data_IF_238761273266
#
_entry.id   IF_238761273266
#
_cell.length_a   1.000
_cell.length_b   1.000
_cell.length_c   1.000
_cell.angle_alpha   90.00
_cell.angle_beta   90.00
_cell.angle_gamma   90.00
#
_symmetry.space_group_name_H-M   'P 1'
#
loop_
_entity.id
_entity.type
_entity.pdbx_description
1 polymer ?
#
# COMPACT_ATOMS: atom_id res chain seq x y z
N UNK A 1 11.62 5.31 -40.05
CA UNK A 1 10.54 4.31 -39.81
C UNK A 1 11.43 4.15 -38.29
N UNK A 2 12.68 3.84 -38.17
CA UNK A 2 13.58 3.13 -37.32
C UNK A 2 13.27 4.07 -35.85
N UNK A 3 13.17 5.31 -35.63
CA UNK A 3 12.63 6.36 -34.26
C UNK A 3 11.38 6.20 -34.39
N UNK A 4 10.35 5.19 -35.30
CA UNK A 4 9.02 5.45 -34.58
C UNK A 4 8.97 3.79 -33.77
N UNK A 5 9.76 3.19 -34.49
CA UNK A 5 9.43 1.30 -33.45
C UNK A 5 10.69 1.70 -32.40
N UNK A 6 11.73 2.60 -32.30
CA UNK A 6 11.98 2.93 -30.76
C UNK A 6 11.53 3.54 -30.15
N UNK A 7 10.36 4.80 -30.18
CA UNK A 7 9.23 5.40 -29.48
C UNK A 7 8.62 4.38 -29.12
N UNK A 8 8.01 3.43 -29.72
CA UNK A 8 6.83 2.45 -29.64
C UNK A 8 7.19 1.27 -28.63
N UNK A 9 8.50 0.84 -28.75
CA UNK A 9 9.43 0.03 -27.69
C UNK A 9 9.71 0.39 -26.54
N UNK A 10 10.29 1.56 -26.47
CA UNK A 10 10.36 2.31 -24.81
C UNK A 10 9.02 2.38 -24.28
N UNK A 11 7.63 3.17 -25.46
CA UNK A 11 6.10 3.11 -24.28
C UNK A 11 5.74 1.55 -24.18
N UNK A 12 5.64 0.85 -25.35
CA UNK A 12 5.47 -0.56 -24.84
C UNK A 12 6.05 -1.18 -23.42
N UNK A 13 7.32 -0.92 -23.25
CA UNK A 13 8.34 -1.51 -21.94
C UNK A 13 7.94 -0.36 -20.18
N UNK A 14 7.50 0.67 -20.72
CA UNK A 14 7.05 1.39 -19.92
C UNK A 14 5.12 0.98 -19.55
N UNK A 15 4.58 0.63 -20.50
CA UNK A 15 3.45 0.11 -19.55
C UNK A 15 3.52 -1.38 -19.60
N UNK A 16 5.12 -2.51 -19.43
CA UNK A 16 4.55 -3.52 -18.84
C UNK A 16 5.50 -3.27 -17.68
N UNK A 17 6.02 -2.90 -16.97
CA UNK A 17 6.59 -1.99 -15.72
C UNK A 17 5.46 -1.67 -15.01
N UNK A 18 4.54 -1.61 -15.26
CA UNK A 18 2.90 -1.33 -14.22
C UNK A 18 2.26 -2.66 -13.58
N UNK A 19 3.09 -4.07 -13.89
CA UNK A 19 2.38 -5.57 -13.79
C UNK A 19 3.23 -5.99 -12.26
N UNK A 20 3.79 -5.39 -12.14
CA UNK A 20 4.59 -6.11 -10.60
C UNK A 20 3.20 -5.66 -9.54
N UNK A 21 2.66 -6.60 -8.98
CA UNK A 21 1.75 -6.81 -7.65
C UNK A 21 3.04 -6.52 -6.58
N UNK A 22 3.96 -5.61 -6.78
CA UNK A 22 4.74 -5.31 -5.40
C UNK A 22 3.75 -4.87 -4.42
N UNK A 23 4.07 -5.06 -2.80
CA UNK A 23 3.12 -4.63 -1.83
C UNK A 23 4.02 -3.10 -1.91
N UNK A 24 2.72 -2.44 -1.45
CA UNK A 24 3.16 -0.51 -1.28
C UNK A 24 4.39 -0.54 -0.52
N UNK A 25 5.57 -0.18 -0.97
CA UNK A 25 6.65 0.23 -0.51
C UNK A 25 6.64 1.35 0.15
N UNK A 26 7.59 1.79 1.72
CA UNK A 26 7.57 3.00 1.94
C UNK A 26 7.76 4.07 1.54
N UNK A 27 8.43 4.37 0.25
CA UNK A 27 8.62 5.43 -0.60
C UNK A 27 7.61 5.40 -1.48
N UNK A 28 6.60 4.60 -1.88
CA UNK A 28 5.07 5.02 -2.50
C UNK A 28 4.28 5.56 -1.25
N UNK A 29 4.25 5.08 0.04
CA UNK A 29 3.50 6.29 0.54
C UNK A 29 3.65 7.30 1.54
N UNK A 30 5.43 7.67 1.08
CA UNK A 30 5.57 9.03 0.75
C UNK A 30 5.25 9.61 -0.38
N UNK A 31 5.53 9.00 -1.15
CA UNK A 31 4.92 9.67 -2.93
C UNK A 31 3.39 10.14 -2.54
N UNK A 32 2.52 9.19 -1.99
CA UNK A 32 1.09 9.22 -1.96
C UNK A 32 0.65 10.03 -1.09
N UNK A 33 1.53 10.52 0.07
CA UNK A 33 1.17 11.78 1.04
C UNK A 33 1.77 12.62 0.64
N UNK A 34 2.69 13.02 0.06
CA UNK A 34 2.99 14.12 -0.77
C UNK A 34 2.40 14.73 -2.03
N UNK A 35 1.34 13.45 -2.85
CA UNK A 35 0.55 13.76 -3.85
C UNK A 35 -1.15 13.96 -3.19
N UNK A 36 -0.89 14.66 -1.82
CA UNK A 36 -2.53 14.70 -1.13
C UNK A 36 -3.21 13.63 -0.51
N UNK A 37 -2.66 12.37 -0.47
CA UNK A 37 -3.56 10.83 -0.52
C UNK A 37 -3.79 11.31 1.10
N UNK A 38 -5.16 11.16 1.62
CA UNK A 38 -5.54 10.85 2.72
C UNK A 38 -4.40 9.60 3.89
N UNK A 39 -4.40 10.42 4.64
CA UNK A 39 -3.67 8.96 5.53
C UNK A 39 -4.75 7.55 5.50
N UNK A 40 -6.40 7.68 5.83
CA UNK A 40 -7.14 7.17 5.97
C UNK A 40 -7.38 6.06 4.64
N UNK A 41 -6.93 6.72 3.12
CA UNK A 41 -7.04 5.93 1.83
C UNK A 41 -5.10 5.39 2.06
N UNK A 42 -4.15 5.79 2.41
CA UNK A 42 -3.01 5.15 2.06
C UNK A 42 -3.22 3.92 3.55
N UNK A 43 -4.17 4.37 4.15
CA UNK A 43 -4.38 2.97 5.24
C UNK A 43 -5.31 1.75 5.00
N UNK A 44 -6.51 2.04 3.71
CA UNK A 44 -6.99 1.50 3.28
C UNK A 44 -6.04 0.48 2.28
N UNK A 45 -5.41 1.10 1.42
CA UNK A 45 -4.44 0.53 0.61
C UNK A 45 -3.46 -0.65 0.72
N UNK A 46 -2.82 -0.11 2.18
CA UNK A 46 -1.90 -1.13 2.66
C UNK A 46 -2.86 -1.89 3.85
N UNK A 47 -3.88 -1.63 3.67
CA UNK A 47 -4.75 -3.37 4.61
C UNK A 47 -5.22 -4.54 3.50
N UNK A 48 -5.49 -3.80 2.34
CA UNK A 48 -5.83 -4.66 1.06
C UNK A 48 -4.20 -5.16 0.71
N UNK A 49 -3.47 -4.98 0.56
CA UNK A 49 -2.22 -5.53 0.52
C UNK A 49 -1.99 -6.71 1.48
N UNK A 50 -2.17 -6.31 3.04
CA UNK A 50 -1.95 -7.31 3.87
C UNK A 50 -2.94 -8.35 4.25
N UNK A 51 -4.40 -8.38 3.21
CA UNK A 51 -5.18 -9.37 3.24
C UNK A 51 -4.50 -10.52 2.52
N UNK A 52 -4.68 -11.33 2.92
CA UNK A 52 -4.44 -12.33 2.72
C UNK A 52 -5.37 -12.99 1.43
N UNK A 53 -4.85 -13.54 0.41
CA UNK A 53 -5.99 -14.11 -0.47
C UNK A 53 -6.29 -15.18 0.05
N UNK A 54 -8.00 -15.67 0.14
CA UNK A 54 -8.19 -16.69 0.66
C UNK A 54 -8.53 -17.80 -0.05
N UNK A 55 -7.87 -17.63 -1.74
CA UNK A 55 -7.95 -18.98 -2.86
C UNK A 55 -6.36 -18.67 -2.61
N UNK A 56 -5.28 -18.58 -1.89
CA UNK A 56 -3.67 -18.95 -2.07
C UNK A 56 -3.02 -20.29 -1.25
N UNK A 57 -4.20 -20.46 -0.58
CA UNK A 57 -3.71 -21.90 0.34
C UNK A 57 -4.53 -23.19 -1.05
N UNK A 58 -3.40 -23.77 -1.09
CA UNK A 58 -4.23 -25.12 -1.66
C UNK A 58 -5.49 -25.83 -0.47
N UNK A 59 -6.20 -25.91 -1.62
CA UNK A 59 -7.77 -27.21 -0.67
C UNK A 59 -8.69 -27.04 -1.34
N UNK A 60 -9.61 -27.39 -0.17
CA UNK A 60 -11.07 -27.66 -0.20
C UNK A 60 -11.70 -26.30 0.44
N UNK A 61 -12.49 -25.22 0.61
CA UNK A 61 -13.29 -24.98 1.36
C UNK A 61 -14.78 -24.80 1.45
N UNK A 62 -15.44 -24.84 2.48
CA UNK A 62 -16.99 -24.36 2.30
C UNK A 62 -16.77 -23.09 2.76
N UNK A 63 -18.02 -22.50 1.95
CA UNK A 63 -18.11 -20.73 2.36
C UNK A 63 -19.72 -20.49 1.94
N UNK A 64 -20.13 -20.12 3.22
CA UNK A 64 -21.52 -19.92 3.20
C UNK A 64 -21.96 -18.63 2.47
N UNK A 65 -23.21 -18.39 1.53
CA UNK A 65 -23.78 -16.80 1.04
C UNK A 65 -24.28 -16.61 1.63
N UNK A 66 -24.30 -14.91 1.75
CA UNK A 66 -25.36 -14.43 2.72
C UNK A 66 -27.24 -15.11 2.54
N UNK A 67 -27.32 -15.82 1.84
CA UNK A 67 -28.72 -16.55 1.31
C UNK A 67 -28.90 -17.89 1.83
N UNK A 68 -27.72 -18.33 2.98
CA UNK A 68 -27.57 -19.75 3.51
C UNK A 68 -26.89 -20.68 2.56
N UNK A 69 -26.65 -20.80 1.28
CA UNK A 69 -26.51 -21.61 0.13
C UNK A 69 -24.99 -21.70 0.71
N UNK A 70 -24.99 -23.06 0.82
CA UNK A 70 -23.04 -23.81 0.87
C UNK A 70 -22.57 -23.61 -0.71
N UNK A 71 -21.30 -23.15 -0.52
CA UNK A 71 -20.35 -23.13 -1.99
C UNK A 71 -19.15 -24.03 -1.39
N UNK A 72 -19.18 -25.24 -2.45
CA UNK A 72 -17.60 -25.73 -1.84
C UNK A 72 -16.50 -25.10 -3.21
N UNK A 73 -15.43 -24.40 -2.45
CA UNK A 73 -14.25 -23.86 -3.39
C UNK A 73 -13.42 -24.84 -3.57
N UNK A 74 -12.74 -25.57 -4.72
CA UNK A 74 -11.21 -25.96 -4.57
C UNK A 74 -10.74 -25.24 -5.40
N UNK A 75 -9.22 -24.85 -4.29
CA UNK A 75 -8.43 -23.85 -5.01
C UNK A 75 -6.79 -24.96 -4.79
N UNK A 76 -6.47 -24.33 -6.17
CA UNK A 76 -4.78 -25.58 -6.44
C UNK A 76 -3.61 -24.67 -5.90
N UNK A 77 -3.97 -23.82 -4.96
CA UNK A 77 -3.07 -23.12 -4.56
C UNK A 77 -1.83 -22.31 -5.53
N UNK A 78 -1.50 -21.16 -5.20
CA UNK A 78 -0.48 -20.71 -5.78
C UNK A 78 1.01 -20.93 -5.41
N UNK A 79 2.13 -20.90 -6.29
CA UNK A 79 3.58 -21.56 -5.60
C UNK A 79 3.98 -20.66 -5.06
N UNK A 80 3.89 -20.20 -3.60
CA UNK A 80 4.11 -19.03 -2.87
C UNK A 80 5.63 -18.82 -2.87
N UNK A 81 6.45 -18.08 -2.96
CA UNK A 81 8.02 -18.06 -3.48
C UNK A 81 8.26 -17.29 -1.76
N UNK A 82 8.58 -18.35 -0.75
CA UNK A 82 8.98 -17.31 0.27
C UNK A 82 9.90 -16.38 0.97
N UNK A 83 10.92 -16.54 -0.13
CA UNK A 83 11.81 -15.30 -0.14
C UNK A 83 10.94 -13.69 -0.88
N UNK A 84 9.84 -13.88 -1.64
CA UNK A 84 8.67 -12.65 -2.44
C UNK A 84 8.02 -12.44 -1.27
N UNK A 85 7.51 -13.22 -0.64
CA UNK A 85 6.32 -13.13 0.60
C UNK A 85 7.09 -12.23 1.96
N UNK A 86 8.22 -12.97 2.12
CA UNK A 86 9.13 -12.48 3.64
C UNK A 86 9.22 -10.91 3.20
N UNK A 87 9.91 -10.34 1.51
CA UNK A 87 10.13 -9.13 1.03
C UNK A 87 9.19 -8.15 0.98
N UNK A 88 7.75 -9.01 0.65
CA UNK A 88 6.45 -8.46 1.07
C UNK A 88 5.62 -7.87 2.29
N UNK A 89 6.15 -8.49 3.27
CA UNK A 89 5.69 -8.18 4.63
C UNK A 89 6.33 -7.55 5.20
N UNK A 90 8.08 -7.13 4.86
CA UNK A 90 8.86 -6.20 5.41
C UNK A 90 8.81 -5.10 4.87
N UNK A 91 7.87 -4.47 3.66
CA UNK A 91 7.63 -3.53 2.73
C UNK A 91 6.31 -3.22 3.74
N UNK A 92 5.51 -3.83 3.67
CA UNK A 92 4.11 -3.71 4.54
C UNK A 92 4.32 -2.90 5.47
N UNK A 93 5.46 -3.73 6.79
CA UNK A 93 6.08 -3.11 7.95
C UNK A 93 6.06 -2.23 8.20
N UNK A 94 7.10 -1.87 7.01
CA UNK A 94 7.84 -0.42 7.14
C UNK A 94 7.33 0.90 6.85
N UNK A 95 6.08 0.42 5.39
CA UNK A 95 4.81 1.26 5.14
C UNK A 95 3.88 1.54 6.11
N UNK A 96 3.56 0.79 7.09
CA UNK A 96 3.43 1.74 8.66
C UNK A 96 3.68 2.26 9.26
N UNK A 97 5.40 2.25 9.58
CA UNK A 97 5.96 3.10 10.18
C UNK A 97 6.04 3.70 9.60
N UNK A 98 6.48 4.12 8.31
CA UNK A 98 6.57 5.55 7.98
C UNK A 98 5.71 6.56 8.10
N UNK A 99 4.23 5.97 7.68
CA UNK A 99 2.95 6.10 8.07
C UNK A 99 2.81 7.00 9.41
N UNK A 100 3.10 6.32 10.06
CA UNK A 100 2.91 6.86 11.55
C UNK A 100 3.95 8.25 12.10
N UNK A 101 5.05 7.36 11.35
CA UNK A 101 6.41 8.73 11.72
C UNK A 101 6.31 10.41 11.52
N UNK A 102 5.50 9.72 10.10
CA UNK A 102 4.96 10.96 9.20
C UNK A 102 3.42 11.83 10.12
N UNK A 103 2.94 11.31 10.69
CA UNK A 103 1.51 11.28 11.32
C UNK A 103 1.96 12.23 12.67
N UNK A 104 2.42 11.75 12.96
CA UNK A 104 3.62 12.13 14.71
C UNK A 104 4.04 13.56 14.28
N UNK A 105 5.22 13.76 13.45
CA UNK A 105 5.84 14.74 12.93
C UNK A 105 4.84 16.36 12.35
N UNK A 106 3.84 15.60 11.70
CA UNK A 106 2.82 16.68 11.23
C UNK A 106 2.20 17.26 13.28
N UNK A 107 1.86 16.35 13.83
CA UNK A 107 0.81 16.85 15.04
C UNK A 107 1.75 17.51 15.99
N UNK A 108 3.22 17.13 16.11
CA UNK A 108 4.02 18.12 16.63
C UNK A 108 4.37 19.24 15.87
N UNK A 109 4.35 19.65 15.01
CA UNK A 109 4.62 20.72 14.01
C UNK A 109 3.58 21.65 14.05
N UNK A 110 2.44 21.33 14.16
CA UNK A 110 0.79 22.04 14.52
C UNK A 110 0.84 22.26 15.89
N UNK A 111 1.46 21.08 16.84
CA UNK A 111 1.31 21.91 18.35
C UNK A 111 2.23 23.34 18.34
N UNK A 112 3.65 22.86 17.47
CA UNK A 112 4.53 23.85 18.00
C UNK A 112 4.42 25.36 17.55
N UNK A 113 3.46 25.62 16.49
CA UNK A 113 3.32 26.66 15.88
C UNK A 113 2.08 27.27 16.32
N UNK A 114 1.12 26.43 16.85
CA UNK A 114 0.05 27.14 18.12
C UNK A 114 0.15 27.86 19.16
N UNK A 115 1.81 27.87 19.88
CA UNK A 115 2.04 28.18 21.10
C UNK A 115 1.79 30.05 21.03
N UNK A 116 0.74 30.62 21.61
CA UNK A 116 0.23 31.68 21.59
C UNK A 116 1.72 32.69 22.12
N UNK A 117 2.17 33.26 21.00
CA UNK A 117 3.29 34.31 21.55
C UNK A 117 3.28 35.06 22.61
N UNK A 118 3.73 35.02 23.78
CA UNK A 118 3.97 35.72 25.19
C UNK A 118 4.06 37.05 25.13
N UNK A 119 3.55 37.77 24.24
CA UNK A 119 3.09 39.15 24.52
C UNK A 119 2.52 39.85 26.32
N UNK A 120 3.67 39.85 26.48
CA UNK A 120 3.94 40.13 28.22
C UNK A 120 4.06 41.83 27.56
N UNK A 121 2.97 42.19 27.36
CA UNK A 121 3.03 43.65 27.34
C UNK A 121 3.02 44.40 29.31
N UNK A 122 3.64 45.51 28.80
CA UNK A 122 3.18 46.75 30.39
C UNK A 122 4.00 46.78 31.59
N UNK A 123 5.39 46.91 31.60
CA UNK A 123 4.95 48.09 32.15
C UNK A 123 6.49 49.59 31.97
#
# INVERSE_FOLDING_TARGET
MKKLIIISAVFLCALFTANSGCALTPEQVIALKKAGVSDRTIQLMIQQEEAKDPYATMGTREVQDRDGKKLIINTTGYRTNSAADDQEKENLNRAWEMLNNMEMDIKRSRKQGNSPGRSGASK
#
